data_IF_354911549195
#
_entry.id   IF_354911549195
#
_cell.length_a   1.000
_cell.length_b   1.000
_cell.length_c   1.000
_cell.angle_alpha   90.00
_cell.angle_beta   90.00
_cell.angle_gamma   90.00
#
_symmetry.space_group_name_H-M   'P 1'
#
loop_
_entity.id
_entity.type
_entity.pdbx_description
1 polymer ?
#
# COMPACT_ATOMS: atom_id res chain seq x y z
N UNK A 1 19.85 -15.58 -7.70
CA UNK A 1 19.70 -14.23 -8.30
C UNK A 1 18.79 -13.20 -7.78
N UNK A 2 19.54 -12.10 -6.86
CA UNK A 2 18.46 -11.21 -6.47
C UNK A 2 18.21 -10.51 -7.23
N UNK A 3 16.46 -10.75 -7.26
CA UNK A 3 15.74 -10.57 -8.15
C UNK A 3 15.77 -8.58 -7.78
N UNK A 4 15.91 -8.15 -9.42
CA UNK A 4 16.44 -6.65 -9.81
C UNK A 4 14.91 -5.79 -8.78
N UNK A 5 15.34 -4.90 -8.35
CA UNK A 5 13.87 -3.98 -8.26
C UNK A 5 12.66 -3.83 -9.56
N UNK A 6 11.65 -4.57 -8.71
CA UNK A 6 10.20 -4.58 -9.98
C UNK A 6 9.28 -3.51 -9.87
N UNK A 7 9.97 -2.30 -10.55
CA UNK A 7 9.31 -1.19 -10.56
C UNK A 7 7.69 -1.18 -11.52
N UNK A 8 6.80 -0.07 -10.90
CA UNK A 8 5.29 -0.50 -11.90
C UNK A 8 5.17 0.04 -12.95
N UNK A 9 4.57 -0.86 -13.98
CA UNK A 9 4.65 -1.25 -15.83
C UNK A 9 4.11 0.26 -16.25
N UNK A 10 4.40 0.71 -16.98
CA UNK A 10 3.99 1.67 -17.89
C UNK A 10 2.33 1.50 -18.92
N UNK A 11 1.80 1.87 -18.33
CA UNK A 11 -0.07 1.83 -18.40
C UNK A 11 0.13 2.25 -20.11
N UNK A 12 -0.37 1.66 -20.63
CA UNK A 12 -0.66 1.95 -22.32
C UNK A 12 -1.50 2.92 -23.03
N UNK A 13 -1.64 3.03 -24.06
CA UNK A 13 -2.80 4.45 -24.55
C UNK A 13 -4.30 3.36 -24.40
N UNK A 14 -3.87 2.14 -25.19
CA UNK A 14 -4.81 1.76 -25.31
C UNK A 14 -4.59 0.39 -25.32
N UNK A 15 -5.84 -0.76 -26.09
CA UNK A 15 -5.34 -2.23 -25.42
C UNK A 15 -4.69 -2.84 -26.45
N UNK A 16 -3.74 -1.63 -27.69
CA UNK A 16 -3.00 -3.05 -28.47
C UNK A 16 -2.13 -4.13 -28.34
N UNK A 17 -1.95 -5.06 -29.03
CA UNK A 17 -1.03 -6.42 -28.43
C UNK A 17 -2.21 -7.12 -27.79
N UNK A 18 -3.32 -7.43 -27.44
CA UNK A 18 -4.37 -8.38 -27.25
C UNK A 18 -5.19 -8.28 -28.70
N UNK A 19 -5.12 -9.66 -28.91
CA UNK A 19 -5.69 -10.71 -30.07
C UNK A 19 -7.18 -10.47 -29.93
N UNK A 20 -7.63 -11.24 -31.12
CA UNK A 20 -9.01 -11.15 -31.09
C UNK A 20 -9.74 -12.52 -30.27
N UNK A 21 -8.31 -13.02 -29.85
CA UNK A 21 -9.11 -14.57 -28.70
C UNK A 21 -8.73 -13.87 -27.51
N UNK A 22 -8.02 -13.21 -26.87
CA UNK A 22 -7.71 -11.94 -25.61
C UNK A 22 -9.30 -11.65 -25.83
N UNK A 23 -9.74 -10.77 -26.75
CA UNK A 23 -11.03 -9.60 -26.91
C UNK A 23 -11.89 -11.11 -26.56
N UNK A 24 -12.49 -11.82 -26.51
CA UNK A 24 -13.49 -12.67 -26.52
C UNK A 24 -13.42 -13.35 -25.09
N UNK A 25 -12.28 -13.37 -24.33
CA UNK A 25 -11.90 -13.54 -23.01
C UNK A 25 -12.41 -12.50 -22.26
N UNK A 26 -12.03 -11.19 -22.85
CA UNK A 26 -11.53 -9.73 -21.89
C UNK A 26 -13.10 -9.15 -21.77
N UNK A 27 -14.04 -9.45 -23.21
CA UNK A 27 -15.02 -8.81 -23.39
C UNK A 27 -16.44 -9.42 -21.98
N UNK A 28 -16.02 -10.63 -21.81
CA UNK A 28 -17.17 -12.26 -20.42
C UNK A 28 -16.55 -11.01 -19.22
N UNK A 29 -15.84 -10.03 -18.90
CA UNK A 29 -15.20 -9.53 -17.58
C UNK A 29 -16.35 -8.16 -17.56
N UNK A 30 -16.09 -7.49 -16.31
CA UNK A 30 -16.63 -6.55 -15.86
C UNK A 30 -15.50 -5.88 -15.93
N UNK A 31 -15.50 -4.46 -16.07
CA UNK A 31 -14.02 -3.08 -16.26
C UNK A 31 -14.55 -2.26 -14.88
N UNK A 32 -13.10 -1.47 -14.55
CA UNK A 32 -13.68 -0.38 -13.56
C UNK A 32 -12.68 0.37 -14.55
N UNK A 33 -13.73 1.93 -14.07
CA UNK A 33 -12.41 2.98 -14.38
C UNK A 33 -12.49 3.61 -13.09
N UNK A 34 -11.25 3.66 -12.81
CA UNK A 34 -10.56 5.05 -11.82
C UNK A 34 -10.06 6.11 -12.06
N UNK A 35 -10.16 7.25 -11.37
CA UNK A 35 -9.90 8.22 -11.60
C UNK A 35 -8.14 8.09 -12.00
N UNK A 36 -7.46 8.65 -12.74
CA UNK A 36 -6.06 9.30 -12.87
C UNK A 36 -5.71 9.66 -12.24
N UNK A 37 -5.01 9.79 -10.75
CA UNK A 37 -4.50 10.59 -10.15
C UNK A 37 -3.11 11.25 -10.51
N UNK A 38 -3.27 12.65 -10.43
CA UNK A 38 -2.01 13.27 -11.15
C UNK A 38 -0.92 13.61 -10.02
N UNK A 39 -0.25 12.67 -9.81
CA UNK A 39 1.18 12.69 -8.91
C UNK A 39 2.51 12.19 -8.67
N UNK A 40 2.67 11.20 -8.12
CA UNK A 40 3.97 10.53 -8.23
C UNK A 40 3.68 9.03 -7.61
N UNK A 41 4.32 8.07 -8.24
CA UNK A 41 3.90 6.69 -8.41
C UNK A 41 5.08 6.82 -7.05
N UNK A 42 4.32 5.98 -6.10
CA UNK A 42 4.73 5.26 -4.77
C UNK A 42 4.47 4.01 -4.77
N UNK A 43 5.55 3.16 -3.88
CA UNK A 43 4.96 2.07 -3.32
C UNK A 43 5.24 1.80 -2.13
N UNK A 44 4.73 1.11 -1.15
CA UNK A 44 5.00 0.11 -0.22
C UNK A 44 5.57 -1.31 -0.64
N UNK A 45 6.48 -1.83 0.10
CA UNK A 45 7.01 -3.09 -0.25
C UNK A 45 7.27 -4.02 1.01
N UNK A 46 7.20 -5.27 1.17
CA UNK A 46 6.85 -6.13 2.39
C UNK A 46 7.67 -7.18 2.02
N UNK A 47 9.13 -7.64 2.25
CA UNK A 47 10.24 -8.49 2.11
C UNK A 47 10.76 -8.46 3.81
N UNK A 48 11.13 -10.20 3.05
CA UNK A 48 11.96 -10.77 4.28
C UNK A 48 11.20 -10.38 5.78
N UNK A 49 10.00 -9.67 6.13
CA UNK A 49 9.56 -8.86 6.89
C UNK A 49 9.78 -7.94 7.53
N UNK A 50 10.22 -6.89 6.21
CA UNK A 50 10.84 -5.48 6.42
C UNK A 50 9.78 -4.38 5.52
N UNK A 51 9.51 -3.20 5.62
CA UNK A 51 8.49 -2.75 5.09
C UNK A 51 9.70 -1.43 4.63
N UNK A 52 9.64 -1.41 3.18
CA UNK A 52 10.29 -0.90 2.55
C UNK A 52 9.80 0.53 1.55
N UNK A 53 10.29 1.21 1.04
CA UNK A 53 9.40 2.33 -0.02
C UNK A 53 10.50 2.26 -1.29
N UNK A 54 9.39 2.73 -2.16
CA UNK A 54 10.17 2.63 -3.45
C UNK A 54 9.18 3.89 -4.10
N UNK A 55 9.88 4.83 -5.15
CA UNK A 55 9.36 5.38 -6.48
C UNK A 55 9.41 4.37 -7.52
N UNK A 56 8.43 4.97 -8.97
CA UNK A 56 8.61 3.88 -9.95
C UNK A 56 9.87 3.36 -10.34
N UNK A 57 10.98 3.73 -10.32
CA UNK A 57 12.17 2.83 -10.58
C UNK A 57 12.93 2.84 -9.78
N UNK A 58 13.35 3.21 -8.76
CA UNK A 58 13.96 2.74 -7.69
C UNK A 58 13.41 2.32 -6.02
N UNK A 59 14.36 2.17 -5.42
CA UNK A 59 13.63 1.66 -3.75
C UNK A 59 14.27 3.04 -3.24
N UNK A 60 13.54 4.00 -2.16
CA UNK A 60 13.69 4.99 -1.52
C UNK A 60 14.46 4.48 -0.22
N UNK A 61 15.12 5.16 0.42
CA UNK A 61 15.66 5.53 1.97
C UNK A 61 14.94 6.56 2.44
N UNK A 62 14.93 6.22 4.03
CA UNK A 62 13.75 7.42 4.92
C UNK A 62 14.70 8.65 4.36
N UNK A 63 15.82 9.06 4.33
CA UNK A 63 16.45 10.52 3.69
C UNK A 63 16.23 10.77 2.91
N UNK A 64 15.20 9.71 1.98
CA UNK A 64 15.19 10.64 0.49
C UNK A 64 14.60 11.79 0.04
N UNK A 65 14.41 12.52 -0.74
CA UNK A 65 13.72 13.49 -0.87
C UNK A 65 12.80 13.62 -1.98
N UNK A 66 12.21 12.85 -1.35
CA UNK A 66 10.40 12.04 -2.25
C UNK A 66 9.65 12.64 -1.92
N UNK A 67 9.14 14.20 -2.30
CA UNK A 67 7.64 14.49 -1.76
C UNK A 67 7.12 14.65 -0.95
N UNK A 68 7.73 14.30 0.58
CA UNK A 68 7.61 14.33 2.24
C UNK A 68 6.93 13.04 1.89
N UNK A 69 7.10 11.86 1.63
CA UNK A 69 6.27 10.50 1.49
C UNK A 69 6.66 9.97 3.02
N UNK A 70 7.63 10.52 3.88
CA UNK A 70 7.66 10.42 5.44
C UNK A 70 6.54 10.64 6.25
N UNK A 71 5.75 11.83 6.00
CA UNK A 71 4.26 12.19 6.31
C UNK A 71 3.19 11.22 6.25
N UNK A 72 3.25 10.50 5.17
CA UNK A 72 1.85 9.83 4.96
C UNK A 72 2.57 8.50 5.28
N UNK A 73 4.12 7.55 5.26
CA UNK A 73 4.28 6.59 6.28
C UNK A 73 4.00 6.35 7.57
N UNK A 74 4.00 7.59 8.14
CA UNK A 74 4.49 7.97 9.88
C UNK A 74 2.13 7.91 9.80
N UNK A 75 1.53 8.44 8.93
CA UNK A 75 -0.26 8.09 9.15
C UNK A 75 -0.63 6.45 8.90
N UNK A 76 0.27 5.82 8.34
CA UNK A 76 -0.07 4.67 7.59
C UNK A 76 0.19 3.16 7.82
N UNK A 77 1.63 3.23 8.10
CA UNK A 77 2.35 2.21 8.33
C UNK A 77 2.26 1.09 9.18
N UNK A 78 1.08 1.46 10.04
CA UNK A 78 0.87 0.17 10.98
C UNK A 78 -0.33 -0.74 10.31
N UNK A 79 -1.21 0.09 9.39
CA UNK A 79 -2.37 -0.39 8.81
C UNK A 79 -1.66 -1.28 7.16
N UNK A 80 -0.35 -0.79 6.42
CA UNK A 80 -0.07 -1.45 5.72
C UNK A 80 0.65 -2.53 5.93
N UNK A 81 1.15 -2.23 6.90
CA UNK A 81 2.40 -3.67 7.76
C UNK A 81 0.99 -4.83 7.84
N UNK A 82 -0.31 -4.41 8.58
CA UNK A 82 -0.94 -5.94 9.35
C UNK A 82 -1.94 -6.09 7.90
N UNK A 83 -1.90 -5.53 7.22
CA UNK A 83 -2.43 -5.46 5.70
C UNK A 83 -1.27 -6.87 4.87
N UNK A 84 0.32 -6.34 5.05
CA UNK A 84 0.85 -7.18 4.53
C UNK A 84 1.18 -8.57 4.95
N UNK A 85 1.16 -8.38 6.52
CA UNK A 85 1.37 -9.65 7.15
C UNK A 85 0.20 -10.73 6.74
N UNK A 86 -0.75 -9.90 6.76
CA UNK A 86 -2.31 -10.75 6.43
C UNK A 86 -1.49 -11.51 4.74
N UNK A 87 -1.41 -10.96 3.90
CA UNK A 87 -0.98 -11.16 3.01
C UNK A 87 0.11 -12.24 2.85
N UNK A 88 0.99 -12.35 3.48
CA UNK A 88 1.78 -13.22 4.03
C UNK A 88 1.49 -14.66 4.69
N UNK A 89 -0.05 -14.62 5.14
CA UNK A 89 -0.16 -15.95 5.20
C UNK A 89 -1.11 -16.29 4.81
N UNK A 90 -1.76 -15.50 3.66
CA UNK A 90 -2.62 -16.12 2.45
C UNK A 90 -1.58 -16.70 1.05
N UNK A 91 -0.86 -15.69 0.97
CA UNK A 91 0.23 -16.30 -0.10
C UNK A 91 1.51 -16.52 0.10
N UNK A 92 1.66 -17.59 -0.10
CA UNK A 92 3.27 -17.91 0.04
C UNK A 92 4.11 -17.29 -1.10
N UNK A 93 4.80 -15.94 -0.79
CA UNK A 93 5.50 -15.31 -1.82
C UNK A 93 6.82 -14.74 -0.71
N UNK A 94 7.51 -13.99 -1.36
CA UNK A 94 8.75 -13.31 -1.41
C UNK A 94 8.41 -11.90 -1.30
N UNK A 95 7.83 -11.42 -1.94
CA UNK A 95 7.86 -10.22 -1.92
C UNK A 95 6.63 -9.49 -2.13
N UNK A 96 5.81 -8.09 -1.53
CA UNK A 96 4.26 -8.28 -1.45
C UNK A 96 4.39 -6.79 -1.65
N UNK A 97 3.23 -6.04 -2.71
CA UNK A 97 4.02 -5.01 -3.42
C UNK A 97 2.32 -3.85 -3.04
N UNK A 98 2.06 -2.88 -2.17
CA UNK A 98 1.19 -2.03 -2.63
C UNK A 98 1.27 -1.06 -3.38
N UNK A 99 1.30 -0.32 -4.37
CA UNK A 99 0.87 0.43 -5.19
C UNK A 99 0.51 1.95 -5.19
N UNK A 100 0.45 2.84 -5.71
CA UNK A 100 -0.40 4.04 -5.16
C UNK A 100 0.06 5.42 -5.59
N UNK A 101 -0.64 6.23 -5.87
CA UNK A 101 0.12 7.49 -5.82
C UNK A 101 0.18 8.67 -5.22
N UNK A 102 1.16 9.41 -4.46
CA UNK A 102 1.37 10.45 -3.87
C UNK A 102 0.80 11.28 -4.45
N UNK A 103 -0.13 12.18 -3.94
CA UNK A 103 -0.41 13.84 -4.54
C UNK A 103 -1.07 14.71 -3.34
N UNK A 104 -1.05 15.85 -4.29
CA UNK A 104 -1.60 16.87 -3.03
C UNK A 104 -0.34 17.62 -3.03
N UNK A 105 -0.25 18.68 -1.51
CA UNK A 105 0.55 19.63 -1.18
C UNK A 105 -0.03 21.13 -1.77
N UNK A 106 -1.07 21.60 -2.40
CA UNK A 106 -1.62 22.71 -2.69
C UNK A 106 -3.00 22.55 -2.56
N UNK A 107 -3.70 23.40 -1.99
CA UNK A 107 -5.73 23.34 -2.00
C UNK A 107 -5.97 24.81 -2.17
N UNK A 108 -5.90 25.53 -3.26
CA UNK A 108 -6.42 27.48 -3.54
C UNK A 108 -7.92 27.03 -3.49
N UNK A 109 -8.17 27.23 -1.78
CA UNK A 109 -9.79 27.73 -1.27
C UNK A 109 -10.04 28.36 -0.19
N UNK A 110 -11.10 29.35 -0.04
CA UNK A 110 -10.76 30.45 1.09
C UNK A 110 -10.85 29.43 2.26
N UNK A 111 -12.08 28.68 2.79
CA UNK A 111 -12.16 27.45 3.91
C UNK A 111 -11.17 26.36 4.04
N UNK A 112 -9.76 26.26 3.53
CA UNK A 112 -9.04 25.22 3.68
C UNK A 112 -7.87 25.85 3.75
N UNK A 113 -7.25 25.62 5.30
CA UNK A 113 -5.74 26.05 5.48
C UNK A 113 -4.76 25.33 5.01
N UNK A 114 -3.99 26.16 3.98
CA UNK A 114 -2.52 25.60 3.79
C UNK A 114 -1.55 24.46 4.66
N UNK A 115 -0.82 23.19 4.18
CA UNK A 115 0.15 22.93 4.95
C UNK A 115 1.25 23.26 4.57
N UNK A 116 1.64 24.57 5.14
CA UNK A 116 2.77 25.18 4.94
C UNK A 116 4.07 24.43 4.84
N UNK A 117 4.08 22.99 5.25
CA UNK A 117 5.07 22.21 5.44
C UNK A 117 5.74 21.11 4.19
N UNK A 118 4.95 21.61 2.93
CA UNK A 118 5.02 20.94 1.73
C UNK A 118 4.23 21.79 0.51
N UNK A 119 5.06 21.48 -0.80
CA UNK A 119 4.84 21.74 -2.10
C UNK A 119 3.72 21.03 -3.33
N UNK A 120 3.53 21.38 -3.73
CA UNK A 120 2.58 20.53 -4.80
C UNK A 120 3.20 19.42 -5.49
N UNK A 121 2.62 18.42 -5.33
CA UNK A 121 3.57 17.27 -6.17
C UNK A 121 3.48 17.30 -7.81
N UNK A 122 2.27 17.79 -7.93
CA UNK A 122 1.90 18.20 -9.44
C UNK A 122 1.12 19.58 -9.80
N UNK A 123 0.58 20.11 -10.84
CA UNK A 123 -0.06 21.14 -10.17
C UNK A 123 -1.65 20.82 -11.53
N UNK A 124 -2.24 21.82 -11.86
CA UNK A 124 -3.37 22.05 -12.03
C UNK A 124 -4.63 21.11 -11.94
N UNK A 125 -4.54 19.93 -11.08
CA UNK A 125 -5.60 19.16 -10.12
C UNK A 125 -5.58 19.45 -9.08
N UNK A 126 -6.59 20.12 -8.02
CA UNK A 126 -6.33 20.08 -6.93
C UNK A 126 -6.84 19.01 -6.24
N UNK A 127 -6.33 18.28 -5.16
CA UNK A 127 -6.47 17.03 -4.17
C UNK A 127 -6.68 17.28 -3.12
N UNK A 128 -5.46 18.18 -2.41
CA UNK A 128 -5.65 18.21 -0.76
C UNK A 128 -4.30 19.23 -0.45
N UNK A 129 -4.38 19.78 0.33
CA UNK A 129 -3.47 20.47 0.91
C UNK A 129 -2.54 19.93 1.86
N UNK A 130 -2.36 19.32 1.71
CA UNK A 130 -1.45 18.23 2.35
C UNK A 130 -1.42 17.16 1.03
N UNK A 131 0.43 16.55 1.63
CA UNK A 131 0.40 15.20 0.97
C UNK A 131 -0.51 14.01 1.32
N UNK A 132 -0.94 13.28 0.75
CA UNK A 132 -1.99 12.33 0.67
C UNK A 132 -1.39 11.04 -0.63
N UNK A 133 -1.73 9.70 0.09
CA UNK A 133 -1.62 8.27 -0.91
C UNK A 133 -2.44 7.54 -0.86
N UNK A 134 -3.37 7.03 -2.04
CA UNK A 134 -4.37 6.36 -2.32
C UNK A 134 -3.58 4.94 -3.55
N UNK A 135 -3.98 4.09 -2.70
CA UNK A 135 -3.60 2.69 -3.27
C UNK A 135 -4.18 2.24 -4.63
N UNK A 136 -3.83 1.93 -5.39
CA UNK A 136 -4.64 1.82 -6.59
C UNK A 136 -4.21 -0.08 -7.21
N UNK A 137 -3.68 -0.82 -6.66
CA UNK A 137 -2.75 -2.54 -6.71
C UNK A 137 -2.28 -3.16 -6.08
N UNK A 138 -2.61 -4.09 -5.72
CA UNK A 138 -1.55 -5.23 -4.88
C UNK A 138 -1.08 -5.63 -5.72
N UNK A 139 0.20 -6.22 -5.81
CA UNK A 139 1.13 -7.28 -6.54
C UNK A 139 1.95 -7.94 -5.43
N UNK A 140 1.99 -9.24 -5.84
CA UNK A 140 2.56 -10.48 -5.41
C UNK A 140 3.58 -11.24 -6.54
N UNK A 141 4.99 -10.96 -5.77
CA UNK A 141 6.33 -11.90 -6.27
C UNK A 141 6.32 -13.15 -5.59
N UNK A 142 5.81 -14.13 -5.96
CA UNK A 142 6.67 -15.72 -5.64
C UNK A 142 7.36 -16.06 -7.10
N UNK A 143 7.35 -16.90 -7.70
CA UNK A 143 7.68 -17.42 -8.85
C UNK A 143 7.86 -15.98 -10.73
N UNK A 144 6.88 -15.34 -10.52
CA UNK A 144 6.90 -14.45 -11.05
C UNK A 144 6.11 -13.41 -10.68
N UNK A 145 6.13 -12.08 -10.54
CA UNK A 145 5.40 -11.18 -10.41
C UNK A 145 3.66 -11.36 -11.29
N UNK A 146 2.73 -11.18 -10.11
CA UNK A 146 1.38 -10.73 -10.42
C UNK A 146 0.69 -10.20 -9.68
N UNK A 147 -0.81 -9.26 -10.03
CA UNK A 147 -1.58 -8.43 -9.55
C UNK A 147 -2.85 -9.54 -8.91
N UNK A 148 -3.06 -8.94 -7.72
CA UNK A 148 -4.40 -9.12 -7.31
C UNK A 148 -5.43 -8.60 -8.00
N UNK A 149 -6.65 -8.88 -8.15
CA UNK A 149 -7.80 -8.32 -8.57
C UNK A 149 -7.71 -6.94 -8.39
N UNK A 150 -8.44 -6.08 -9.10
CA UNK A 150 -9.33 -4.65 -8.71
C UNK A 150 -10.14 -5.08 -7.01
N UNK A 151 -11.37 -6.05 -7.53
CA UNK A 151 -12.21 -6.23 -6.33
C UNK A 151 -11.34 -7.08 -5.25
N UNK A 152 -10.32 -7.72 -5.48
CA UNK A 152 -9.67 -8.33 -4.34
C UNK A 152 -8.83 -6.96 -3.65
N UNK A 153 -8.17 -6.28 -4.49
CA UNK A 153 -7.61 -5.51 -3.22
C UNK A 153 -8.77 -4.22 -2.95
N UNK A 154 -9.20 -4.08 -2.92
CA UNK A 154 -9.85 -3.21 -2.63
C UNK A 154 -11.10 -3.69 -1.34
N UNK A 155 -10.97 -4.90 -1.02
CA UNK A 155 -11.50 -5.75 0.29
C UNK A 155 -10.26 -5.94 1.48
N UNK A 156 -8.94 -5.66 0.81
CA UNK A 156 -7.77 -5.45 1.69
C UNK A 156 -7.61 -4.17 2.29
N UNK A 157 -7.67 -3.13 1.31
CA UNK A 157 -7.70 -1.70 1.43
C UNK A 157 -9.02 -1.00 1.99
N UNK A 158 -10.15 -1.41 2.29
CA UNK A 158 -11.32 -1.59 3.33
C UNK A 158 -11.36 -2.19 4.67
N UNK A 159 -11.00 -3.10 4.70
CA UNK A 159 -10.38 -4.36 5.64
C UNK A 159 -9.58 -3.27 6.86
N UNK A 160 -8.41 -2.91 6.11
CA UNK A 160 -7.07 -1.68 6.96
C UNK A 160 -7.52 -0.52 6.70
N UNK A 161 -8.44 -0.40 6.25
CA UNK A 161 -8.61 1.78 6.58
C UNK A 161 -7.15 2.32 5.50
N UNK A 162 -6.80 1.24 4.57
CA UNK A 162 -5.81 2.22 3.97
C UNK A 162 -6.48 3.11 2.51
N UNK A 163 -6.89 4.53 2.68
CA UNK A 163 -7.24 5.01 1.17
C UNK A 163 -6.95 4.40 0.00
N UNK A 164 -7.78 4.16 -1.03
CA UNK A 164 -7.40 4.06 -2.30
C UNK A 164 -8.62 5.00 -3.46
N UNK A 165 -7.97 4.85 -4.58
CA UNK A 165 -8.73 5.19 -5.60
C UNK A 165 -9.83 4.44 -6.18
N UNK A 166 -11.09 4.80 -5.87
CA UNK A 166 -12.64 4.58 -5.61
C UNK A 166 -13.12 4.56 -7.17
N UNK A 167 -14.12 3.85 -7.96
CA UNK A 167 -15.01 3.01 -8.68
C UNK A 167 -15.04 4.60 -9.43
N UNK A 168 -15.13 5.37 -10.52
CA UNK A 168 -15.87 6.01 -10.90
C UNK A 168 -16.77 4.88 -11.77
N UNK A 169 -16.82 3.83 -12.38
CA UNK A 169 -17.54 3.06 -13.12
C UNK A 169 -17.31 1.69 -12.64
N UNK A 170 -18.49 0.69 -12.94
CA UNK A 170 -17.64 -0.91 -12.94
C UNK A 170 -18.96 -0.79 -14.38
N UNK A 171 -18.72 -1.59 -15.12
CA UNK A 171 -19.35 -2.37 -16.19
C UNK A 171 -18.46 -2.89 -17.55
N UNK A 172 -19.03 -2.52 -18.63
CA UNK A 172 -18.90 -3.41 -19.82
C UNK A 172 -17.63 -2.58 -20.20
N UNK A 173 -16.71 -3.44 -21.34
CA UNK A 173 -15.35 -2.57 -21.22
C UNK A 173 -15.89 -1.48 -22.31
N UNK A 174 -16.96 -1.68 -23.43
CA UNK A 174 -16.67 -0.51 -24.22
C UNK A 174 -17.87 0.63 -23.56
N UNK A 175 -18.46 0.86 -22.39
CA UNK A 175 -18.62 1.50 -21.55
C UNK A 175 -17.52 2.21 -20.80
N UNK A 176 -16.37 1.50 -19.99
CA UNK A 176 -15.58 1.73 -19.42
C UNK A 176 -14.68 2.92 -20.63
N UNK A 177 -14.23 1.85 -21.52
CA UNK A 177 -13.45 3.22 -22.28
C UNK A 177 -14.12 4.42 -22.62
N UNK A 178 -15.09 4.38 -22.91
CA UNK A 178 -15.86 5.71 -23.16
C UNK A 178 -16.47 6.40 -22.23
N UNK A 179 -16.00 6.45 -20.80
CA UNK A 179 -16.68 6.98 -19.62
C UNK A 179 -15.99 8.65 -20.15
N UNK A 180 -17.07 9.27 -20.00
CA UNK A 180 -17.00 10.43 -19.90
C UNK A 180 -15.98 11.16 -18.95
N UNK A 181 -15.07 11.49 -19.65
CA UNK A 181 -13.60 12.44 -18.95
C UNK A 181 -13.79 13.48 -18.28
N UNK A 182 -14.61 14.44 -18.97
CA UNK A 182 -15.03 15.50 -18.57
C UNK A 182 -15.36 15.98 -17.79
N UNK A 183 -14.90 15.82 -16.60
CA UNK A 183 -15.88 15.78 -15.08
C UNK A 183 -14.59 15.90 -14.25
N UNK A 184 -14.81 17.17 -13.08
CA UNK A 184 -14.07 17.55 -11.84
C UNK A 184 -13.58 16.31 -11.22
N UNK A 185 -12.67 16.32 -10.40
CA UNK A 185 -12.02 15.62 -9.39
C UNK A 185 -13.15 15.11 -8.46
N UNK A 186 -13.19 13.87 -8.15
CA UNK A 186 -13.67 13.43 -6.79
C UNK A 186 -13.05 13.32 -5.99
N UNK A 187 -11.69 13.71 -5.82
CA UNK A 187 -10.74 12.54 -4.67
C UNK A 187 -10.82 14.49 -3.23
N UNK A 188 -11.30 15.00 -3.53
CA UNK A 188 -11.48 16.14 -3.03
C UNK A 188 -12.58 16.19 -1.87
N UNK A 189 -13.86 15.89 -2.71
CA UNK A 189 -15.07 15.39 -1.37
C UNK A 189 -14.35 13.96 -0.89
N UNK A 190 -13.71 13.18 -1.24
CA UNK A 190 -13.62 12.04 -0.59
C UNK A 190 -12.42 12.44 0.79
N UNK A 191 -11.38 13.37 0.66
CA UNK A 191 -11.05 13.97 1.94
C UNK A 191 -11.72 14.72 2.73
N UNK A 192 -13.11 14.95 2.32
CA UNK A 192 -14.19 16.02 3.09
C UNK A 192 -13.83 17.50 2.89
N UNK A 193 -13.00 18.02 1.72
CA UNK A 193 -12.65 18.84 1.09
C UNK A 193 -13.87 19.66 0.43
N UNK A 194 -14.14 21.02 -0.02
CA UNK A 194 -14.72 21.69 -0.43
C UNK A 194 -14.00 21.71 -2.07
N UNK A 195 -15.22 21.35 -2.61
CA UNK A 195 -15.12 21.55 -4.49
C UNK A 195 -14.57 22.76 -4.59
N UNK A 196 -13.86 22.81 -5.71
CA UNK A 196 -12.76 23.47 -6.30
C UNK A 196 -13.33 23.41 -7.65
N UNK A 197 -13.92 24.95 -8.52
CA UNK A 197 -14.31 24.75 -9.75
C UNK A 197 -13.25 24.30 -10.91
N UNK A 198 -14.12 24.15 -11.92
CA UNK A 198 -12.57 23.92 -13.36
C UNK A 198 -12.04 22.86 -13.16
N UNK A 199 -11.90 21.94 -11.74
CA UNK A 199 -10.67 21.20 -11.49
C UNK A 199 -10.61 19.92 -12.26
N UNK A 200 -10.78 19.44 -13.32
CA UNK A 200 -10.70 18.88 -14.00
C UNK A 200 -10.14 17.64 -14.08
N UNK A 201 -10.67 16.14 -14.04
CA UNK A 201 -9.29 15.33 -13.71
C UNK A 201 -8.52 14.85 -14.96
N UNK A 202 -6.84 14.65 -14.48
CA UNK A 202 -6.05 13.85 -16.03
C UNK A 202 -6.53 12.89 -16.75
N UNK A 203 -7.77 12.19 -16.18
CA UNK A 203 -8.33 10.86 -17.02
C UNK A 203 -8.77 9.81 -16.27
N UNK A 204 -8.60 8.91 -16.79
CA UNK A 204 -9.18 7.41 -16.32
C UNK A 204 -8.04 6.19 -16.09
N UNK A 205 -8.11 5.46 -15.48
CA UNK A 205 -7.18 4.11 -15.97
C UNK A 205 -8.60 3.31 -15.98
N UNK A 206 -8.61 2.18 -17.73
CA UNK A 206 -9.12 1.37 -17.02
C UNK A 206 -8.80 -0.39 -17.02
N UNK A 207 -9.24 -0.72 -16.46
CA UNK A 207 -8.63 -2.12 -16.20
C UNK A 207 -9.70 -3.31 -15.84
N UNK A 208 -9.84 -4.44 -15.72
CA UNK A 208 -10.84 -5.52 -15.52
C UNK A 208 -10.81 -5.72 -13.89
N UNK A 209 -12.31 -5.50 -13.77
CA UNK A 209 -12.73 -5.46 -12.12
C UNK A 209 -12.17 -6.79 -11.05
N UNK A 210 -12.22 -7.97 -11.79
CA UNK A 210 -12.13 -9.33 -11.22
C UNK A 210 -11.40 -10.45 -11.78
N UNK A 211 -9.90 -9.72 -12.51
CA UNK A 211 -9.43 -10.24 -13.15
C UNK A 211 -8.22 -10.01 -12.30
N UNK A 212 -6.99 -11.49 -12.09
CA UNK A 212 -5.64 -11.33 -11.85
C UNK A 212 -4.84 -11.34 -12.73
N UNK A 213 -4.05 -10.87 -12.68
CA UNK A 213 -2.98 -10.34 -13.99
C UNK A 213 -1.57 -10.54 -14.00
N UNK A 214 -0.72 -11.51 -14.99
CA UNK A 214 0.54 -11.25 -14.95
C UNK A 214 1.28 -9.76 -15.83
N UNK A 215 2.76 -9.26 -15.24
CA UNK A 215 3.16 -8.62 -16.00
C UNK A 215 3.23 -8.36 -17.44
N UNK A 216 3.05 -9.68 -18.11
CA UNK A 216 3.60 -9.57 -19.88
C UNK A 216 2.23 -9.26 -20.42
N UNK A 217 0.59 -9.59 -19.96
CA UNK A 217 0.09 -9.62 -20.92
C UNK A 217 -1.15 -8.74 -19.64
N UNK A 218 -1.06 -7.60 -19.38
CA UNK A 218 -1.83 -6.75 -18.50
C UNK A 218 -2.45 -5.96 -19.24
N UNK A 219 -4.20 -5.98 -19.22
CA UNK A 219 -5.28 -5.41 -19.99
C UNK A 219 -5.71 -3.55 -18.91
N UNK A 220 -4.85 -3.32 -18.96
CA UNK A 220 -4.83 -1.69 -18.23
C UNK A 220 -4.61 -0.91 -19.17
N UNK A 221 -5.23 0.06 -19.05
CA UNK A 221 -5.30 1.25 -20.25
C UNK A 221 -5.69 2.86 -19.44
N UNK A 222 -4.77 3.05 -20.08
CA UNK A 222 -4.86 4.88 -19.52
C UNK A 222 -5.80 6.08 -20.88
N UNK A 223 -6.13 6.47 -20.16
CA UNK A 223 -7.03 7.38 -21.23
C UNK A 223 -7.35 9.01 -20.18
N UNK A 224 -6.88 9.43 -20.94
CA UNK A 224 -6.19 11.57 -20.42
C UNK A 224 -7.03 12.04 -21.42
N UNK A 225 -7.70 12.99 -20.48
CA UNK A 225 -8.34 14.50 -20.97
C UNK A 225 -7.38 14.90 -21.80
N UNK A 226 -7.63 15.50 -22.71
CA UNK A 226 -7.29 16.35 -24.17
C UNK A 226 -6.66 17.90 -23.75
N UNK A 227 -7.52 18.42 -23.17
CA UNK A 227 -7.74 19.71 -22.73
C UNK A 227 -6.33 20.20 -21.00
N UNK A 228 -6.44 18.93 -20.69
CA UNK A 228 -5.30 18.37 -19.95
C UNK A 228 -3.60 18.67 -20.47
N UNK A 229 -3.67 17.99 -21.51
CA UNK A 229 -2.23 17.78 -21.98
C UNK A 229 -1.50 19.54 -22.56
N UNK A 230 -2.86 20.27 -22.91
CA UNK A 230 -3.00 21.37 -23.65
C UNK A 230 -2.75 23.17 -22.43
N UNK A 231 -3.32 22.61 -21.75
CA UNK A 231 -2.81 24.21 -20.77
C UNK A 231 -1.23 23.76 -19.56
N UNK A 232 -0.82 24.83 -19.79
CA UNK A 232 0.60 25.99 -19.42
C UNK A 232 0.28 24.95 -17.52
N UNK A 233 -1.25 25.19 -17.15
CA UNK A 233 -1.33 25.35 -15.57
C UNK A 233 -0.55 24.10 -14.82
N UNK A 234 -0.93 22.74 -15.58
CA UNK A 234 -0.66 21.13 -15.48
C UNK A 234 1.13 21.23 -15.09
N UNK A 235 2.16 21.91 -15.63
CA UNK A 235 3.17 21.82 -15.22
C UNK A 235 4.01 22.88 -14.74
N UNK A 236 3.01 23.88 -13.64
CA UNK A 236 3.90 24.51 -12.50
C UNK A 236 4.22 24.03 -11.74
N UNK A 237 4.32 23.20 -11.18
CA UNK A 237 5.01 22.22 -10.14
C UNK A 237 6.66 22.67 -9.80
N UNK A 238 7.39 23.29 -8.73
CA UNK A 238 8.39 23.43 -8.81
C UNK A 238 9.40 22.48 -7.85
N UNK A 239 10.11 22.44 -8.32
CA UNK A 239 11.14 21.45 -6.98
C UNK A 239 11.26 21.64 -5.72
N UNK A 240 11.62 21.22 -4.88
CA UNK A 240 11.24 21.46 -3.28
C UNK A 240 11.77 20.51 -2.45
N UNK A 241 12.34 20.49 -1.05
CA UNK A 241 13.08 19.77 -0.24
C UNK A 241 12.17 19.76 0.83
N UNK A 242 11.42 18.74 1.07
CA UNK A 242 11.23 18.20 3.00
C UNK A 242 12.06 18.22 3.64
N UNK A 243 12.34 19.03 4.80
CA UNK A 243 13.43 19.07 5.68
C UNK A 243 12.85 18.70 7.38
N UNK A 244 11.22 18.48 7.45
CA UNK A 244 10.99 17.86 8.97
C UNK A 244 11.91 16.78 9.06
N UNK A 245 12.77 16.59 9.93
CA UNK A 245 12.86 15.25 10.45
C UNK A 245 11.89 14.74 11.29
N UNK A 246 11.26 13.77 10.96
CA UNK A 246 10.54 12.67 11.95
C UNK A 246 10.71 11.18 11.43
N UNK A 247 10.56 10.58 11.97
CA UNK A 247 10.07 9.12 11.75
C UNK A 247 9.41 8.36 11.78
N UNK A 248 9.49 6.98 11.46
CA UNK A 248 8.36 6.03 11.83
C UNK A 248 8.62 5.26 12.40
N UNK A 249 7.59 4.62 13.53
CA UNK A 249 8.17 3.15 14.11
C UNK A 249 8.91 2.30 13.89
N UNK A 250 8.57 2.14 12.55
CA UNK A 250 9.61 1.14 11.52
C UNK A 250 10.91 1.58 11.78
N UNK A 251 11.29 2.82 11.02
CA UNK A 251 12.22 3.49 11.61
C UNK A 251 13.13 3.33 12.97
N UNK A 252 12.24 3.54 13.82
CA UNK A 252 12.91 3.93 15.29
C UNK A 252 13.14 2.22 15.79
N UNK A 253 12.28 1.31 15.24
CA UNK A 253 12.16 0.28 16.39
C UNK A 253 13.08 -1.12 15.31
N UNK A 254 13.32 -1.05 14.20
CA UNK A 254 13.31 -1.81 13.35
C UNK A 254 14.73 -2.75 14.09
N UNK A 255 15.57 -1.58 14.72
CA UNK A 255 16.98 -2.88 15.19
C UNK A 255 16.22 -3.82 16.23
N UNK A 256 15.16 -3.38 17.00
CA UNK A 256 15.01 -4.01 18.35
C UNK A 256 13.98 -5.11 17.68
N UNK A 257 13.59 -4.85 16.78
CA UNK A 257 12.90 -6.12 15.95
C UNK A 257 13.76 -7.45 15.53
N UNK A 258 14.77 -6.76 14.97
CA UNK A 258 15.65 -7.68 14.44
C UNK A 258 15.97 -9.12 15.48
N UNK A 259 16.29 -8.30 16.47
CA UNK A 259 16.94 -8.80 17.76
C UNK A 259 15.54 -9.98 18.80
N UNK A 260 14.76 -9.17 18.79
CA UNK A 260 13.18 -9.75 19.10
C UNK A 260 13.21 -10.85 18.10
N UNK A 261 13.69 -11.12 17.18
CA UNK A 261 13.20 -12.11 16.28
C UNK A 261 13.76 -13.61 16.36
N UNK A 262 15.14 -13.00 17.10
CA UNK A 262 15.83 -14.45 17.71
C UNK A 262 15.18 -15.02 18.86
N UNK A 263 14.70 -14.55 19.43
CA UNK A 263 13.50 -15.43 20.57
C UNK A 263 12.69 -16.38 19.90
N UNK A 264 12.23 -15.95 18.64
CA UNK A 264 11.23 -16.55 18.01
C UNK A 264 11.55 -18.03 17.38
N UNK A 265 11.75 -19.01 18.31
CA UNK A 265 12.44 -20.63 18.21
C UNK A 265 11.73 -21.22 17.92
N UNK A 266 11.59 -22.51 17.39
CA UNK A 266 11.15 -23.94 17.27
C UNK A 266 10.74 -24.18 18.62
N UNK A 267 11.76 -24.25 19.70
CA UNK A 267 11.57 -24.74 21.01
C UNK A 267 10.92 -23.87 21.64
N UNK A 268 10.77 -22.91 21.57
CA UNK A 268 9.71 -21.61 22.00
C UNK A 268 8.18 -22.24 21.62
N UNK A 269 8.15 -22.21 20.77
CA UNK A 269 6.75 -23.01 19.87
C UNK A 269 6.23 -24.46 20.84
N UNK A 270 8.10 -24.74 20.44
CA UNK A 270 7.23 -26.35 20.93
C UNK A 270 6.67 -26.88 22.83
N UNK A 271 7.23 -25.72 23.51
CA UNK A 271 7.32 -25.26 24.74
C UNK A 271 5.77 -24.70 25.02
N UNK A 272 5.38 -23.44 24.29
CA UNK A 272 3.77 -23.23 24.63
C UNK A 272 3.24 -24.62 24.14
N UNK A 273 2.89 -25.02 23.43
CA UNK A 273 2.46 -26.50 22.81
C UNK A 273 2.46 -27.48 24.13
N UNK A 274 3.68 -27.79 24.51
CA UNK A 274 3.40 -28.39 25.45
C UNK A 274 2.68 -27.85 26.72
N UNK A 275 2.13 -26.93 27.04
CA UNK A 275 1.89 -26.05 28.23
C UNK A 275 0.66 -25.46 27.85
N UNK A 276 0.16 -25.66 26.87
CA UNK A 276 -1.61 -25.44 26.38
C UNK A 276 -1.98 -26.55 25.60
N UNK A 277 -0.85 -26.98 24.92
CA UNK A 277 -1.53 -29.07 24.69
C UNK A 277 -1.37 -28.13 22.72
N UNK A 278 -1.82 -29.58 22.28
CA UNK A 278 -1.92 -30.05 20.47
C UNK A 278 -2.79 -28.67 19.92
N UNK A 279 -2.03 -27.61 18.81
CA UNK A 279 -2.83 -27.10 18.17
C UNK A 279 -3.74 -27.84 17.10
N UNK A 280 -5.13 -27.21 17.36
CA UNK A 280 -6.63 -27.65 16.79
C UNK A 280 -7.05 -26.26 15.76
N UNK A 281 -6.57 -26.55 14.51
CA UNK A 281 -6.96 -25.15 13.82
C UNK A 281 -8.96 -24.87 13.54
N UNK A 282 -9.25 -25.41 13.81
CA UNK A 282 -10.65 -25.74 14.39
C UNK A 282 -11.16 -25.01 15.62
N UNK A 283 -10.45 -24.84 17.15
CA UNK A 283 -10.24 -24.61 18.25
C UNK A 283 -9.91 -22.99 17.90
N UNK A 284 -10.39 -21.93 17.96
CA UNK A 284 -9.72 -20.58 17.57
C UNK A 284 -9.00 -20.02 18.84
N UNK A 285 -9.47 -20.58 19.92
CA UNK A 285 -9.12 -20.18 21.24
C UNK A 285 -7.90 -20.52 21.54
N UNK A 286 -7.83 -21.77 21.24
CA UNK A 286 -6.36 -22.75 21.45
C UNK A 286 -5.23 -22.15 20.73
N UNK A 287 -5.04 -21.24 19.60
CA UNK A 287 -4.26 -20.70 18.86
C UNK A 287 -4.13 -19.79 19.64
N UNK A 288 -5.21 -18.62 20.05
CA UNK A 288 -5.11 -17.55 20.51
C UNK A 288 -4.22 -17.66 22.13
N UNK A 289 -4.53 -18.40 22.99
CA UNK A 289 -3.41 -19.22 24.30
C UNK A 289 -2.19 -19.31 23.53
N UNK A 290 -2.16 -19.63 22.48
CA UNK A 290 -0.67 -20.15 21.82
C UNK A 290 0.17 -19.17 21.41
N UNK A 291 -0.78 -18.24 20.77
CA UNK A 291 -0.32 -17.00 20.22
C UNK A 291 -0.04 -16.48 21.88
N UNK A 292 -0.47 -16.12 22.47
CA UNK A 292 -0.28 -15.05 24.13
C UNK A 292 0.70 -15.93 24.78
N UNK A 293 1.41 -16.99 24.93
CA UNK A 293 1.68 -17.58 25.76
C UNK A 293 3.43 -17.82 25.21
N UNK A 294 3.31 -17.84 23.35
CA UNK A 294 4.72 -17.77 23.01
C UNK A 294 5.20 -16.25 22.54
N UNK A 295 3.91 -15.53 23.18
CA UNK A 295 4.37 -13.83 22.70
C UNK A 295 5.08 -13.00 24.06
N UNK A 296 4.42 -13.95 25.30
CA UNK A 296 4.69 -13.51 26.62
C UNK A 296 5.82 -14.04 27.40
N UNK A 297 6.36 -15.26 26.64
CA UNK A 297 7.34 -16.28 27.10
C UNK A 297 9.20 -15.10 26.13
N UNK A 298 8.14 -15.01 24.64
CA UNK A 298 9.52 -14.34 23.90
C UNK A 298 10.05 -12.59 24.50
N UNK A 299 8.76 -11.89 25.01
CA UNK A 299 9.33 -10.66 25.25
C UNK A 299 9.45 -10.77 26.70
N UNK A 300 9.60 -11.43 27.87
CA UNK A 300 10.42 -11.48 29.11
C UNK A 300 11.51 -11.60 28.83
N UNK A 301 11.99 -13.09 28.21
CA UNK A 301 12.94 -13.10 28.02
C UNK A 301 13.99 -12.60 27.00
N UNK A 302 13.54 -11.36 26.28
CA UNK A 302 14.25 -10.73 25.39
C UNK A 302 14.17 -9.44 26.47
N UNK A 303 13.03 -8.90 26.95
CA UNK A 303 13.60 -7.84 28.10
C UNK A 303 14.39 -8.09 29.34
N UNK A 304 14.48 -9.22 29.71
CA UNK A 304 15.25 -9.75 31.10
C UNK A 304 16.89 -9.56 30.18
N UNK A 305 17.27 -10.28 29.10
CA UNK A 305 18.65 -10.08 28.17
C UNK A 305 19.09 -8.62 27.85
N UNK A 306 17.63 -7.87 27.80
CA UNK A 306 18.30 -6.54 27.41
C UNK A 306 17.76 -5.19 28.87
N UNK A 307 17.96 -5.69 30.20
CA UNK A 307 18.30 -4.75 31.22
C UNK A 307 16.83 -4.07 30.66
N UNK A 308 15.32 -4.62 30.57
CA UNK A 308 14.66 -4.05 31.24
C UNK A 308 13.92 -2.91 29.74
N UNK A 309 14.53 -3.05 28.30
CA UNK A 309 14.57 -1.77 27.61
C UNK A 309 12.98 -1.64 27.31
N UNK A 310 12.42 -2.91 27.11
CA UNK A 310 10.72 -2.50 26.82
C UNK A 310 10.26 -2.15 28.06
N UNK A 311 10.37 -1.32 29.24
CA UNK A 311 9.53 -0.68 30.30
C UNK A 311 9.79 0.38 29.83
N UNK A 312 10.96 0.95 28.97
CA UNK A 312 11.04 2.61 29.33
C UNK A 312 10.21 3.28 27.50
N UNK A 313 10.19 2.34 27.28
CA UNK A 313 9.05 2.39 25.88
C UNK A 313 7.25 2.92 26.39
N UNK A 314 7.26 3.94 25.46
CA UNK A 314 5.72 4.34 25.56
C UNK A 314 4.48 3.58 24.78
N UNK A 315 3.43 3.95 24.98
CA UNK A 315 2.25 2.51 24.71
C UNK A 315 1.81 2.42 23.48
N UNK A 316 2.16 3.13 22.73
CA UNK A 316 2.10 2.86 21.05
C UNK A 316 3.29 2.52 21.04
N UNK A 317 4.17 2.44 21.18
CA UNK A 317 5.70 1.46 20.76
C UNK A 317 5.28 0.07 21.23
N UNK A 318 4.85 -0.11 22.24
CA UNK A 318 5.19 -1.36 22.57
C UNK A 318 3.83 -2.14 21.85
N UNK A 319 2.51 -1.59 21.35
CA UNK A 319 1.87 -1.51 21.03
C UNK A 319 2.16 -2.51 19.60
N UNK A 320 3.02 -1.18 19.13
CA UNK A 320 3.58 -1.54 17.51
C UNK A 320 4.47 -3.21 17.36
N UNK A 321 5.42 -2.66 18.17
CA UNK A 321 6.31 -4.31 18.79
C UNK A 321 5.61 -5.37 18.63
N UNK A 322 4.55 -5.56 19.72
CA UNK A 322 3.54 -6.31 20.11
C UNK A 322 3.03 -7.37 18.62
N UNK A 323 2.23 -6.49 18.09
CA UNK A 323 1.44 -6.74 16.90
C UNK A 323 2.33 -7.21 15.78
N UNK A 324 3.40 -6.89 16.08
CA UNK A 324 4.69 -7.28 14.71
C UNK A 324 5.13 -8.75 15.23
N UNK A 325 5.24 -8.91 16.54
CA UNK A 325 5.50 -10.08 16.90
C UNK A 325 4.60 -11.32 16.77
N UNK A 326 3.65 -11.00 16.93
CA UNK A 326 2.51 -11.98 16.66
C UNK A 326 1.98 -11.95 15.21
N UNK A 327 2.36 -11.19 14.65
CA UNK A 327 2.36 -11.25 13.01
C UNK A 327 3.52 -12.60 12.81
N UNK A 328 4.51 -12.57 13.23
CA UNK A 328 5.60 -13.64 13.13
C UNK A 328 5.60 -14.63 13.93
N UNK A 329 5.01 -14.57 15.07
CA UNK A 329 4.41 -15.91 15.70
C UNK A 329 3.41 -16.88 14.74
N UNK A 330 2.30 -15.94 14.41
CA UNK A 330 1.64 -16.53 13.48
C UNK A 330 1.96 -16.97 11.96
N UNK A 331 3.04 -16.18 11.65
CA UNK A 331 3.47 -16.86 10.19
C UNK A 331 4.72 -18.17 10.98
N UNK A 332 5.11 -18.80 11.78
CA UNK A 332 5.87 -19.64 11.95
C UNK A 332 4.97 -20.39 12.61
N UNK A 333 3.68 -20.82 13.38
CA UNK A 333 2.40 -21.39 13.20
C UNK A 333 2.27 -21.78 11.98
N UNK A 334 1.95 -21.09 11.11
CA UNK A 334 1.50 -21.66 9.41
C UNK A 334 2.12 -22.53 8.84
N UNK A 335 3.60 -21.92 8.85
CA UNK A 335 4.80 -22.79 8.12
C UNK A 335 5.05 -23.76 8.63
N UNK A 336 4.95 -24.27 9.97
CA UNK A 336 5.65 -25.24 10.67
C UNK A 336 4.49 -26.46 10.44
N UNK A 337 3.11 -25.92 10.51
CA UNK A 337 2.10 -27.34 10.38
C UNK A 337 1.30 -27.00 9.07
#
# INVERSE_FOLDING_TARGET
MIESFSGYEKIAKNLKGFDAHDFKSLDKLDWVATEKIHGANFSFIYENRELKFAKRKELLTWKSDFFGFQLVVKQIESNILELFEELSLQYKATRYIIYGELFGGIYPHENVTPDKRVQAIQTGVYYAPSINFFAFDIAIISDAKYYLSYKESITYFEKYNISFVKPLFVGKLSEALNFNISINSKIPQELNLPNISDNLIEGIIVKPYDYTTNVNKRPVVKIKNNKFEEEKKFHQAKKWVFTENTNSHREELSFLMSEIRNYLTKNRLDSAISKIGAMDHNKKQRISELENEFLEDTLLDFNLDNNGILEGMDTIEKKWIIDRIRADIRQLIFRLW
#
